data_IF_049779631463
#
_entry.id   IF_049779631463
#
_cell.length_a   1.000
_cell.length_b   1.000
_cell.length_c   1.000
_cell.angle_alpha   90.00
_cell.angle_beta   90.00
_cell.angle_gamma   90.00
#
_symmetry.space_group_name_H-M   'P 1'
#
loop_
_entity.id
_entity.type
_entity.pdbx_description
1 polymer ?
#
# COMPACT_ATOMS: atom_id res chain seq x y z
N UNK A 1 -10.86 13.81 -12.70
CA UNK A 1 -11.04 13.95 -11.44
C UNK A 1 -9.73 13.97 -10.87
N UNK A 2 -9.44 15.64 -10.65
CA UNK A 2 -8.47 15.97 -9.36
C UNK A 2 -7.80 15.50 -8.53
N UNK A 3 -6.78 15.49 -7.96
CA UNK A 3 -6.15 14.85 -6.99
C UNK A 3 -7.01 15.27 -5.39
N UNK A 4 -7.30 16.18 -5.19
CA UNK A 4 -8.12 16.53 -4.28
C UNK A 4 -9.41 15.82 -4.50
N UNK A 5 -9.61 15.36 -5.42
CA UNK A 5 -10.99 14.59 -5.34
C UNK A 5 -10.80 13.27 -5.22
N UNK A 6 -10.03 12.48 -5.11
CA UNK A 6 -9.51 11.50 -5.06
C UNK A 6 -9.80 11.38 -3.20
N UNK A 7 -8.65 12.18 -2.79
CA UNK A 7 -8.32 12.31 -1.68
C UNK A 7 -9.48 12.20 -0.73
N UNK A 8 -10.14 13.18 -1.07
CA UNK A 8 -11.90 13.57 -0.53
C UNK A 8 -12.91 12.24 -0.46
N UNK A 9 -12.89 11.55 -1.65
CA UNK A 9 -12.86 10.50 -2.12
C UNK A 9 -13.00 9.11 -0.92
N UNK A 10 -11.37 8.84 -0.84
CA UNK A 10 -10.75 7.85 -0.16
C UNK A 10 -11.22 8.17 1.32
N UNK A 11 -10.98 9.36 1.84
CA UNK A 11 -11.45 10.34 3.35
C UNK A 11 -12.81 9.38 3.33
N UNK A 12 -13.65 10.28 2.81
CA UNK A 12 -14.99 9.86 3.06
C UNK A 12 -15.51 8.47 3.15
N UNK A 13 -15.22 7.42 2.20
CA UNK A 13 -15.22 6.36 2.58
C UNK A 13 -14.58 5.12 3.62
N UNK A 14 -13.50 5.66 3.48
CA UNK A 14 -12.41 5.07 4.78
C UNK A 14 -13.22 5.48 6.27
N UNK A 15 -13.29 6.68 6.30
CA UNK A 15 -14.03 7.50 7.80
C UNK A 15 -15.64 6.71 7.58
N UNK A 16 -16.18 6.51 6.79
CA UNK A 16 -17.77 5.70 6.88
C UNK A 16 -17.37 4.67 7.81
N UNK A 17 -16.51 3.93 7.27
CA UNK A 17 -16.06 2.16 7.52
C UNK A 17 -15.27 2.69 8.83
N UNK A 18 -14.64 3.36 9.07
CA UNK A 18 -14.13 3.46 10.50
C UNK A 18 -14.88 3.60 11.57
N UNK A 19 -16.12 4.81 11.09
CA UNK A 19 -16.92 5.14 12.21
C UNK A 19 -17.84 3.79 12.55
N UNK A 20 -18.11 2.67 11.71
CA UNK A 20 -18.83 1.40 11.58
C UNK A 20 -17.93 0.53 12.16
N UNK A 21 -16.56 0.70 12.64
CA UNK A 21 -15.81 0.09 13.76
C UNK A 21 -15.05 0.71 14.66
N UNK A 22 -16.12 1.59 15.32
CA UNK A 22 -16.35 2.68 16.34
C UNK A 22 -14.59 3.47 16.57
N UNK A 23 -14.30 3.67 15.39
CA UNK A 23 -13.02 4.51 15.67
C UNK A 23 -13.06 5.79 14.97
N UNK A 24 -13.28 6.61 15.54
CA UNK A 24 -13.60 8.12 14.81
C UNK A 24 -12.26 8.96 14.36
N UNK A 25 -12.49 8.96 13.28
CA UNK A 25 -11.16 10.11 12.05
C UNK A 25 -11.39 10.79 11.86
N UNK A 26 -10.76 11.77 11.52
CA UNK A 26 -11.20 13.20 10.88
C UNK A 26 -9.76 13.50 9.42
N UNK A 27 -10.37 13.83 8.66
CA UNK A 27 -9.92 14.38 7.26
C UNK A 27 -9.23 15.73 7.22
N UNK A 28 -7.67 15.72 6.83
CA UNK A 28 -6.88 16.96 7.17
C UNK A 28 -5.99 17.26 5.95
N UNK A 29 -5.73 18.04 5.56
CA UNK A 29 -5.21 18.36 4.05
C UNK A 29 -3.75 19.23 5.07
N UNK A 30 -2.57 18.42 4.92
CA UNK A 30 -1.91 19.52 5.14
C UNK A 30 -1.57 20.88 4.28
N UNK A 31 -2.02 22.24 5.20
CA UNK A 31 -1.46 23.34 4.17
C UNK A 31 -0.10 23.89 4.85
N UNK A 32 0.45 24.79 3.92
CA UNK A 32 1.89 25.69 4.67
C UNK A 32 1.20 26.21 5.83
N UNK A 33 0.30 27.04 6.22
CA UNK A 33 0.04 27.56 7.44
C UNK A 33 -0.20 26.82 8.59
N UNK A 34 -0.71 25.15 8.28
CA UNK A 34 -0.81 24.35 9.37
C UNK A 34 0.72 23.72 10.30
N UNK A 35 2.00 24.23 9.58
CA UNK A 35 3.21 23.63 9.94
C UNK A 35 2.63 24.23 11.63
N UNK A 36 2.25 25.31 12.32
CA UNK A 36 2.34 25.61 13.34
C UNK A 36 1.45 24.48 14.65
N UNK A 37 0.88 23.74 13.73
CA UNK A 37 -0.07 22.83 15.02
C UNK A 37 0.65 21.62 14.75
N UNK A 38 1.52 21.31 15.99
CA UNK A 38 1.94 20.27 15.70
C UNK A 38 1.28 19.04 16.25
N UNK A 39 0.80 18.42 15.68
CA UNK A 39 0.12 16.91 15.92
C UNK A 39 1.78 16.05 16.67
N UNK A 40 1.92 16.00 17.82
CA UNK A 40 2.68 15.75 18.30
C UNK A 40 4.41 15.11 17.97
N UNK A 41 5.05 16.76 17.47
CA UNK A 41 6.05 16.65 16.27
C UNK A 41 5.79 16.25 15.43
N UNK A 42 4.90 15.58 14.33
CA UNK A 42 5.00 15.45 13.06
C UNK A 42 4.93 16.55 12.32
N UNK A 43 5.72 17.18 11.09
CA UNK A 43 5.55 17.67 10.46
C UNK A 43 4.66 16.57 9.14
N UNK A 44 3.90 16.99 8.89
CA UNK A 44 3.19 16.46 7.36
C UNK A 44 3.46 17.64 6.02
N UNK A 45 4.14 17.22 5.52
CA UNK A 45 4.46 17.52 4.16
C UNK A 45 3.80 18.34 3.42
N UNK A 46 3.67 19.57 2.79
CA UNK A 46 2.92 19.97 2.18
C UNK A 46 1.74 19.67 0.96
N UNK A 47 0.44 19.62 1.39
CA UNK A 47 -0.32 19.18 0.20
C UNK A 47 -0.38 17.41 0.57
N UNK A 48 0.10 16.93 1.56
CA UNK A 48 -0.30 15.46 1.96
C UNK A 48 -1.87 15.49 2.50
N UNK A 49 -2.71 14.20 2.31
CA UNK A 49 -4.15 13.99 2.63
C UNK A 49 -3.91 12.78 3.90
N UNK A 50 -4.61 12.85 4.80
CA UNK A 50 -4.28 12.16 5.77
C UNK A 50 -5.69 11.56 6.76
N UNK A 51 -6.03 10.98 7.33
CA UNK A 51 -6.82 10.83 8.30
C UNK A 51 -6.16 11.04 10.11
N UNK A 52 -6.60 11.85 10.82
CA UNK A 52 -6.20 11.70 11.81
C UNK A 52 -7.38 11.21 12.84
N UNK A 53 -6.64 10.19 14.23
CA UNK A 53 -7.62 9.75 15.01
C UNK A 53 -6.82 9.62 15.99
N UNK A 54 -7.33 9.32 16.95
CA UNK A 54 -6.82 8.27 18.51
C UNK A 54 -6.40 7.30 18.52
N UNK A 55 -6.51 6.72 17.65
CA UNK A 55 -5.90 5.08 17.07
C UNK A 55 -4.62 5.27 15.90
N UNK A 56 -4.77 6.43 15.68
CA UNK A 56 -3.54 7.07 14.68
C UNK A 56 -3.85 7.36 13.40
N UNK A 57 -2.94 7.63 12.31
CA UNK A 57 -3.26 8.45 11.12
C UNK A 57 -3.16 7.46 10.25
N UNK A 58 -3.65 8.02 8.84
CA UNK A 58 -3.92 6.72 8.11
C UNK A 58 -3.36 7.92 6.68
N UNK A 59 -2.02 7.89 5.88
CA UNK A 59 -1.67 8.75 5.13
C UNK A 59 -2.30 8.32 3.70
N UNK A 60 -3.36 8.93 3.41
CA UNK A 60 -4.01 9.27 1.86
C UNK A 60 -3.11 9.41 0.81
N UNK A 61 -2.86 8.52 -0.31
CA UNK A 61 -2.01 9.07 -1.27
C UNK A 61 -3.04 8.35 -3.00
N UNK A 62 -3.39 10.10 -3.04
CA UNK A 62 -4.60 9.95 -4.24
C UNK A 62 -3.52 9.82 -5.56
N UNK A 63 -2.08 10.47 -5.82
CA UNK A 63 -1.71 10.32 -6.76
C UNK A 63 -1.65 8.96 -7.38
N UNK A 64 -1.48 9.00 -8.98
CA UNK A 64 -1.48 7.93 -9.36
C UNK A 64 0.17 7.87 -9.33
N UNK A 65 1.13 7.14 -8.96
CA UNK A 65 2.56 6.79 -8.95
C UNK A 65 2.75 6.67 -10.48
N UNK A 66 3.28 7.85 -10.89
CA UNK A 66 4.02 7.95 -12.19
C UNK A 66 5.63 8.32 -11.70
N UNK A 67 6.67 8.14 -12.76
CA UNK A 67 7.78 7.71 -12.96
C UNK A 67 8.65 9.16 -12.76
N UNK A 68 7.69 10.32 -12.78
CA UNK A 68 7.84 11.97 -12.80
C UNK A 68 7.87 12.50 -11.43
N UNK A 69 6.51 11.29 -10.05
CA UNK A 69 6.66 11.82 -8.96
C UNK A 69 8.07 12.07 -8.23
N UNK A 70 8.16 13.21 -7.72
CA UNK A 70 9.83 12.90 -6.98
C UNK A 70 9.61 12.13 -5.95
N UNK A 71 10.03 11.30 -5.53
CA UNK A 71 10.28 9.73 -4.72
C UNK A 71 10.70 10.24 -3.35
N UNK A 72 11.39 11.87 -3.39
CA UNK A 72 12.05 12.23 -2.10
C UNK A 72 10.60 13.04 -0.65
N UNK A 73 9.11 12.91 -1.50
CA UNK A 73 8.72 13.54 -0.52
C UNK A 73 7.97 12.63 0.56
N UNK A 74 7.37 11.66 0.09
CA UNK A 74 6.93 10.11 0.32
C UNK A 74 8.10 9.44 1.83
N UNK A 75 9.19 9.33 1.30
CA UNK A 75 10.26 8.88 2.12
C UNK A 75 10.45 9.40 3.38
N UNK A 76 10.55 10.82 3.09
CA UNK A 76 10.72 12.16 4.35
C UNK A 76 9.67 11.83 4.96
N UNK A 77 8.37 12.12 4.61
CA UNK A 77 7.14 11.82 5.41
C UNK A 77 6.57 10.87 6.28
N UNK A 78 7.12 9.80 5.40
CA UNK A 78 6.81 8.16 6.17
C UNK A 78 7.49 7.86 7.31
N UNK A 79 9.27 7.87 7.07
CA UNK A 79 10.19 7.65 7.79
C UNK A 79 10.42 8.57 9.50
N UNK A 80 9.68 9.84 8.94
CA UNK A 80 9.39 10.83 10.03
C UNK A 80 8.50 10.27 10.80
N UNK A 81 7.02 10.66 10.15
CA UNK A 81 5.94 9.77 10.85
C UNK A 81 6.53 9.07 11.94
N UNK A 82 6.77 7.98 10.89
CA UNK A 82 7.06 6.45 12.14
C UNK A 82 8.30 6.98 13.05
N UNK A 83 8.96 7.47 13.27
CA UNK A 83 10.28 8.17 14.18
C UNK A 83 9.22 9.15 15.58
N UNK A 84 8.26 9.48 14.80
CA UNK A 84 7.82 10.36 15.74
C UNK A 84 6.23 9.94 16.47
N UNK A 85 5.67 9.10 16.10
CA UNK A 85 4.35 8.09 16.64
C UNK A 85 4.41 7.04 16.92
N UNK A 86 4.63 7.21 18.03
CA UNK A 86 3.79 5.22 18.94
C UNK A 86 2.87 5.55 18.24
N UNK A 87 1.90 5.91 17.58
CA UNK A 87 0.55 5.54 16.92
C UNK A 87 0.80 4.57 15.86
N UNK A 88 -0.50 4.29 15.46
CA UNK A 88 -0.45 3.41 14.44
C UNK A 88 -0.35 4.29 12.92
N UNK A 89 0.36 4.07 11.90
CA UNK A 89 0.68 4.72 11.12
C UNK A 89 0.27 3.86 9.39
N UNK A 90 -0.83 4.16 8.47
CA UNK A 90 -1.05 3.18 7.52
C UNK A 90 -0.99 3.91 6.11
N UNK A 91 0.00 4.12 5.14
CA UNK A 91 -0.35 4.75 3.98
C UNK A 91 -1.09 3.69 2.91
N UNK A 92 -2.39 4.40 2.74
CA UNK A 92 -3.31 3.77 1.40
C UNK A 92 -3.00 3.99 0.50
N UNK A 93 -2.63 3.69 -0.74
CA UNK A 93 -2.83 3.84 -2.27
C UNK A 93 -3.78 3.59 -3.28
N UNK A 94 -4.10 5.23 -3.53
CA UNK A 94 -5.27 4.93 -4.76
C UNK A 94 -4.95 4.04 -6.05
N UNK A 95 -5.62 3.28 -6.47
CA UNK A 95 -5.41 2.63 -7.95
C UNK A 95 -6.62 2.77 -8.48
N UNK A 96 -6.61 3.18 -9.80
CA UNK A 96 -8.32 3.63 -10.56
C UNK A 96 -8.55 2.44 -11.33
N UNK A 97 -8.76 1.02 -10.79
CA UNK A 97 -9.69 -0.02 -10.94
C UNK A 97 -9.19 -0.07 -12.38
N UNK A 98 -8.66 0.81 -13.26
CA UNK A 98 -8.17 0.18 -15.06
C UNK A 98 -6.77 -0.05 -14.94
N UNK A 99 -5.82 0.07 -13.70
CA UNK A 99 -3.84 0.30 -14.02
C UNK A 99 -3.91 -0.59 -12.98
N UNK A 100 -4.70 -1.33 -12.40
CA UNK A 100 -4.21 -1.59 -10.48
C UNK A 100 -2.88 -2.12 -10.39
N UNK A 101 -2.54 -3.45 -11.37
CA UNK A 101 -0.70 -3.54 -11.20
C UNK A 101 -0.22 -3.24 -12.42
N UNK A 102 0.81 -2.98 -12.45
CA UNK A 102 1.54 -2.95 -13.81
C UNK A 102 2.53 -4.78 -14.02
N UNK A 103 2.19 -5.25 -14.51
CA UNK A 103 2.46 -6.89 -14.90
C UNK A 103 3.64 -6.58 -15.40
N UNK A 104 5.10 -7.09 -15.32
CA UNK A 104 6.23 -7.11 -16.11
C UNK A 104 5.75 -8.08 -17.53
N UNK A 105 4.83 -8.68 -17.66
CA UNK A 105 4.44 -9.13 -18.57
C UNK A 105 3.52 -9.28 -19.27
N UNK A 106 3.00 -7.88 -19.50
CA UNK A 106 1.84 -7.71 -20.46
C UNK A 106 2.56 -7.49 -21.91
N UNK A 107 1.17 -8.49 -23.19
CA UNK A 107 1.64 -9.37 -23.87
C UNK A 107 3.17 -8.18 -25.03
N UNK A 108 2.86 -7.22 -24.73
CA UNK A 108 3.88 -6.79 -26.04
C UNK A 108 5.55 -6.68 -25.50
N UNK A 109 5.49 -6.64 -24.53
CA UNK A 109 6.94 -6.94 -24.52
C UNK A 109 7.72 -8.40 -24.32
N UNK A 110 8.26 -8.81 -25.19
CA UNK A 110 9.61 -10.10 -25.12
C UNK A 110 10.14 -9.22 -23.59
N UNK A 111 10.01 -10.20 -22.70
CA UNK A 111 11.27 -10.37 -21.08
C UNK A 111 12.38 -10.92 -21.80
N UNK A 112 12.70 -11.11 -23.05
CA UNK A 112 13.96 -11.18 -23.39
C UNK A 112 14.59 -9.99 -23.79
N UNK A 113 15.20 -9.46 -22.36
CA UNK A 113 16.26 -8.43 -22.82
C UNK A 113 17.42 -9.13 -23.16
N UNK A 114 17.58 -8.52 -24.24
CA UNK A 114 18.28 -9.35 -25.86
C UNK A 114 19.49 -8.89 -25.11
N UNK A 115 20.08 -9.04 -23.99
CA UNK A 115 21.51 -9.13 -23.51
C UNK A 115 21.56 -9.65 -22.32
N UNK A 116 20.79 -10.39 -21.45
CA UNK A 116 20.99 -11.15 -20.09
C UNK A 116 20.41 -11.82 -19.89
N UNK A 117 19.81 -13.41 -19.79
CA UNK A 117 19.76 -14.23 -18.80
C UNK A 117 19.31 -14.00 -17.39
N UNK A 118 18.36 -13.25 -17.83
CA UNK A 118 17.36 -13.05 -15.77
C UNK A 118 16.06 -13.67 -16.25
N UNK A 119 15.32 -15.59 -16.31
CA UNK A 119 14.28 -15.35 -16.18
C UNK A 119 13.18 -15.68 -15.56
N UNK A 120 12.15 -15.56 -15.36
CA UNK A 120 11.52 -15.82 -14.67
C UNK A 120 10.48 -17.13 -15.05
N UNK A 121 11.03 -17.87 -16.05
CA UNK A 121 10.13 -18.69 -16.84
C UNK A 121 10.29 -20.07 -16.17
N UNK A 122 10.34 -20.01 -14.31
CA UNK A 122 10.51 -20.77 -13.53
C UNK A 122 8.78 -21.10 -13.05
N UNK A 123 8.00 -19.60 -13.39
CA UNK A 123 6.77 -19.12 -12.95
C UNK A 123 6.40 -19.97 -13.59
N UNK A 124 4.99 -20.36 -13.36
CA UNK A 124 3.37 -20.64 -14.30
C UNK A 124 2.84 -19.36 -14.62
N UNK A 125 2.06 -19.89 -15.60
CA UNK A 125 1.83 -18.65 -16.11
C UNK A 125 0.43 -18.20 -15.07
N UNK A 126 0.04 -18.63 -14.33
CA UNK A 126 -0.83 -17.79 -12.88
C UNK A 126 0.32 -16.97 -12.55
N UNK A 127 1.01 -17.95 -11.66
CA UNK A 127 2.50 -17.00 -10.82
C UNK A 127 3.30 -15.73 -11.82
N UNK A 128 3.00 -16.14 -13.20
CA UNK A 128 3.61 -14.54 -13.94
C UNK A 128 2.58 -13.51 -13.71
N UNK A 129 1.67 -13.81 -14.13
CA UNK A 129 0.28 -13.36 -14.14
C UNK A 129 0.21 -12.18 -12.26
N UNK A 130 0.20 -12.93 -11.52
CA UNK A 130 0.31 -12.71 -10.07
C UNK A 130 1.91 -11.36 -9.97
N UNK A 131 2.84 -11.37 -10.78
CA UNK A 131 3.64 -10.71 -10.87
C UNK A 131 4.02 -9.50 -11.20
N UNK A 132 3.77 -8.76 -10.42
CA UNK A 132 4.04 -6.78 -10.64
C UNK A 132 5.01 -5.86 -10.59
N UNK A 133 5.32 -4.97 -10.75
CA UNK A 133 5.94 -3.87 -10.61
C UNK A 133 5.87 -3.38 -9.75
N UNK A 134 6.38 -3.26 -8.40
CA UNK A 134 5.81 -1.81 -7.30
C UNK A 134 6.92 -0.74 -7.43
N UNK A 135 6.37 0.68 -7.07
CA UNK A 135 6.54 1.56 -7.31
C UNK A 135 7.83 1.91 -5.95
N UNK A 136 8.64 2.96 -6.00
CA UNK A 136 9.70 3.27 -4.65
C UNK A 136 8.66 3.57 -3.46
N UNK A 137 7.40 4.00 -3.86
CA UNK A 137 6.96 4.19 -2.18
C UNK A 137 5.98 2.96 -1.57
N UNK A 138 5.30 2.22 -2.48
CA UNK A 138 5.01 0.99 -2.29
C UNK A 138 5.65 -0.07 -1.79
N UNK A 139 7.35 -0.12 -2.50
CA UNK A 139 7.95 -0.95 -1.88
C UNK A 139 8.42 -0.25 -0.66
N UNK A 140 8.13 1.17 0.09
CA UNK A 140 8.95 1.43 0.89
C UNK A 140 8.41 0.97 2.61
N UNK A 141 6.63 1.09 1.54
CA UNK A 141 5.48 0.58 2.72
C UNK A 141 5.33 -0.84 2.99
N UNK A 142 5.80 -1.87 1.97
CA UNK A 142 5.70 -3.12 1.87
C UNK A 142 6.91 -3.66 2.85
N UNK A 143 8.08 -2.81 2.76
CA UNK A 143 9.27 -3.23 3.58
C UNK A 143 8.91 -3.35 5.29
N UNK A 144 8.02 -2.32 5.81
CA UNK A 144 7.63 -2.55 6.96
C UNK A 144 6.71 -3.06 7.83
N UNK A 145 6.27 -3.85 6.73
CA UNK A 145 4.95 -4.88 6.88
C UNK A 145 4.29 -5.98 6.06
N UNK A 146 4.87 -6.23 5.05
CA UNK A 146 5.33 -7.48 3.89
C UNK A 146 3.75 -7.09 3.15
N UNK A 147 3.10 -5.94 3.27
CA UNK A 147 1.74 -5.65 2.81
C UNK A 147 1.02 -4.34 2.16
N UNK A 148 0.82 -4.16 1.77
CA UNK A 148 0.21 -2.51 0.80
C UNK A 148 -0.97 -3.04 0.74
N UNK A 149 -1.68 -1.86 1.45
CA UNK A 149 -3.07 -1.15 1.24
C UNK A 149 -3.84 -0.31 0.17
N UNK A 150 -4.80 -0.49 -0.96
CA UNK A 150 -5.00 -0.17 -1.95
C UNK A 150 -6.08 0.04 -1.60
N UNK A 151 -6.75 1.84 -2.36
CA UNK A 151 -7.95 2.25 -2.31
C UNK A 151 -8.10 2.00 -3.58
N UNK A 152 -10.04 0.87 -4.18
CA UNK A 152 -10.28 0.73 -5.37
C UNK A 152 -11.29 1.72 -5.63
N UNK A 153 -11.59 2.94 -6.03
CA UNK A 153 -12.69 3.64 -5.98
C UNK A 153 -13.48 2.53 -7.26
N UNK A 154 -14.65 3.10 -7.13
CA UNK A 154 -16.55 2.41 -8.44
C UNK A 154 -15.61 2.85 -9.62
N UNK A 155 -15.69 1.78 -10.29
CA UNK A 155 -15.36 1.69 -11.93
C UNK A 155 -16.49 0.73 -12.31
N UNK A 156 -16.14 1.00 -13.88
CA UNK A 156 -17.35 -0.59 -14.93
C UNK A 156 -17.38 -1.65 -14.54
N UNK A 157 -16.15 -2.08 -14.07
CA UNK A 157 -16.06 -3.44 -13.70
C UNK A 157 -15.99 -4.01 -12.11
N UNK A 158 -15.83 -3.17 -11.29
CA UNK A 158 -15.13 -3.40 -10.21
C UNK A 158 -15.93 -2.11 -8.84
N UNK A 159 -16.55 -2.92 -8.24
CA UNK A 159 -16.92 -1.90 -7.11
C UNK A 159 -16.44 -1.76 -5.89
N UNK A 160 -16.30 -0.18 -5.49
CA UNK A 160 -15.38 0.99 -4.78
C UNK A 160 -15.38 -0.32 -3.33
N UNK A 161 -13.74 -0.68 -3.09
CA UNK A 161 -13.36 -1.41 -2.14
C UNK A 161 -11.79 -0.81 -1.74
N UNK A 162 -11.52 -1.47 -0.62
CA UNK A 162 -10.28 -1.37 -0.14
C UNK A 162 -9.54 -2.77 -0.06
N UNK A 163 -8.70 -2.74 -0.51
CA UNK A 163 -7.63 -4.19 -0.53
C UNK A 163 -6.56 -4.16 0.43
N UNK A 164 -6.01 -5.32 0.18
CA UNK A 164 -4.83 -5.56 1.00
C UNK A 164 -4.06 -6.46 0.63
N UNK A 165 -2.38 -6.22 -0.11
CA UNK A 165 -2.24 -7.27 -0.95
C UNK A 165 -1.02 -7.85 0.06
N UNK A 166 -0.55 -9.15 0.65
CA UNK A 166 0.72 -9.74 0.95
C UNK A 166 1.47 -9.86 -0.50
N UNK A 167 2.51 -9.48 -0.49
CA UNK A 167 4.20 -9.51 -1.34
C UNK A 167 5.03 -9.98 -0.98
N UNK A 168 5.05 -10.97 -1.69
CA UNK A 168 7.00 -11.79 -1.76
C UNK A 168 7.79 -11.41 -2.98
N UNK A 169 9.14 -10.68 -3.12
CA UNK A 169 10.13 -10.57 -4.01
C UNK A 169 9.74 -11.81 -5.20
N UNK A 170 9.86 -11.36 -5.80
CA UNK A 170 9.65 -12.49 -7.67
C UNK A 170 11.46 -13.03 -7.04
N UNK A 171 11.64 -14.43 -7.26
CA UNK A 171 12.97 -14.77 -7.20
C UNK A 171 13.32 -14.64 -9.04
N UNK A 172 14.26 -13.99 -9.80
CA UNK A 172 14.80 -14.04 -10.74
C UNK A 172 15.99 -15.98 -10.63
N UNK A 173 15.53 -16.58 -11.83
CA UNK A 173 16.46 -17.88 -12.16
C UNK A 173 17.72 -16.94 -13.34
N UNK A 174 18.98 -17.75 -12.93
CA UNK A 174 20.07 -17.28 -13.08
C UNK A 174 20.98 -18.34 -13.88
N UNK A 175 20.44 -19.82 -13.60
CA UNK A 175 20.92 -21.51 -14.32
C UNK A 175 20.76 -20.40 -15.69
N UNK A 176 22.49 -21.44 -15.97
CA UNK A 176 23.31 -21.01 -17.26
C UNK A 176 23.54 -19.76 -17.02
N UNK A 177 23.66 -18.79 -16.26
CA UNK A 177 24.77 -17.35 -16.08
C UNK A 177 26.19 -17.41 -15.51
N UNK A 178 26.90 -17.42 -16.58
CA UNK A 178 28.47 -17.79 -16.18
C UNK A 178 28.49 -16.45 -14.86
N UNK A 179 28.05 -15.74 -15.02
CA UNK A 179 28.49 -14.69 -14.48
C UNK A 179 28.07 -14.56 -12.25
N UNK A 180 26.55 -14.94 -12.68
CA UNK A 180 26.04 -15.66 -11.35
C UNK A 180 26.33 -16.68 -10.95
N UNK A 181 26.53 -17.87 -11.76
CA UNK A 181 27.23 -19.31 -11.31
C UNK A 181 28.05 -18.89 -10.39
N UNK A 182 29.45 -18.43 -11.27
CA UNK A 182 30.91 -18.29 -10.78
C UNK A 182 30.49 -17.13 -9.37
N UNK A 183 29.70 -16.49 -8.50
CA UNK A 183 29.66 -16.05 -7.65
C UNK A 183 28.48 -16.71 -6.57
N UNK A 184 28.13 -18.14 -7.23
CA UNK A 184 27.03 -19.43 -6.49
C UNK A 184 25.95 -18.95 -6.08
N UNK A 185 25.38 -17.66 -7.13
CA UNK A 185 23.97 -16.84 -6.68
C UNK A 185 22.97 -17.73 -7.88
N UNK A 186 22.61 -19.10 -7.89
CA UNK A 186 21.44 -19.06 -9.19
C UNK A 186 20.46 -18.58 -9.03
N UNK A 187 19.78 -18.02 -7.86
CA UNK A 187 18.87 -17.30 -7.62
C UNK A 187 18.80 -15.90 -7.13
N UNK A 188 18.46 -15.44 -7.19
CA UNK A 188 18.14 -14.30 -6.59
C UNK A 188 17.16 -13.39 -6.63
N UNK A 189 16.51 -12.38 -5.19
CA UNK A 189 15.50 -12.11 -4.89
C UNK A 189 15.49 -10.25 -6.15
N UNK A 190 14.05 -10.63 -6.62
CA UNK A 190 14.03 -8.75 -7.55
C UNK A 190 13.90 -8.06 -6.37
N UNK A 191 14.92 -6.83 -6.57
CA UNK A 191 14.54 -5.75 -6.08
C UNK A 191 13.46 -4.49 -6.36
N UNK A 192 12.66 -4.88 -7.71
CA UNK A 192 11.63 -4.11 -7.96
C UNK A 192 10.39 -5.11 -8.78
N UNK A 193 10.87 -6.26 -8.42
CA UNK A 193 9.57 -7.14 -9.23
C UNK A 193 8.82 -8.07 -7.66
N UNK A 194 7.87 -7.82 -7.66
CA UNK A 194 6.89 -8.56 -6.35
C UNK A 194 6.44 -9.50 -7.44
N UNK A 195 5.48 -10.62 -6.06
CA UNK A 195 4.42 -11.75 -6.59
C UNK A 195 3.58 -11.23 -5.09
N UNK A 196 2.25 -10.61 -5.58
CA UNK A 196 1.37 -10.99 -4.54
C UNK A 196 1.30 -12.59 -3.97
N UNK A 197 1.03 -12.43 -2.80
CA UNK A 197 0.76 -13.83 -2.55
C UNK A 197 -0.99 -14.44 -1.52
N UNK A 198 -1.12 -13.29 -0.93
CA UNK A 198 -3.05 -13.31 -0.61
C UNK A 198 -3.09 -11.80 -0.65
N UNK A 199 -4.96 -12.13 -1.13
CA UNK A 199 -5.53 -10.90 -1.11
C UNK A 199 -6.55 -11.06 -0.43
N UNK A 200 -6.96 -9.35 0.30
CA UNK A 200 -7.57 -9.28 1.54
C UNK A 200 -8.53 -8.36 1.30
N UNK A 201 -9.93 -8.63 0.89
CA UNK A 201 -11.10 -7.52 0.28
C UNK A 201 -11.53 -7.01 1.87
N UNK A 202 -11.92 -6.05 1.84
CA UNK A 202 -12.20 -5.52 3.46
C UNK A 202 -13.88 -4.85 3.16
N UNK A 203 -15.01 -5.71 3.43
CA UNK A 203 -15.95 -5.07 3.03
C UNK A 203 -16.85 -5.01 3.98
N UNK A 204 -16.74 -4.66 5.33
CA UNK A 204 -17.12 -4.74 6.82
C UNK A 204 -16.79 -3.37 7.50
N UNK A 205 -17.03 -3.26 8.71
CA UNK A 205 -16.76 -2.60 9.40
C UNK A 205 -15.15 -2.21 9.39
N UNK A 206 -14.21 -1.25 9.60
CA UNK A 206 -12.78 -1.35 10.04
C UNK A 206 -12.29 -0.49 10.89
N UNK A 207 -11.03 -0.96 11.69
CA UNK A 207 -10.16 -0.82 12.24
C UNK A 207 -8.87 -0.75 12.14
N UNK A 208 -8.02 0.46 12.44
CA UNK A 208 -6.67 0.81 11.90
C UNK A 208 -6.20 -0.47 13.67
N UNK A 209 -5.71 -1.44 13.28
CA UNK A 209 -4.66 -1.27 14.83
C UNK A 209 -3.79 -2.30 14.12
N UNK A 210 -2.11 -1.68 14.91
CA UNK A 210 -0.82 -2.17 14.43
C UNK A 210 -0.76 -1.84 13.18
N UNK A 211 -0.88 -0.72 12.65
CA UNK A 211 -0.57 -0.40 11.18
C UNK A 211 -1.56 -1.15 10.31
N UNK A 212 -2.38 -1.80 10.43
CA UNK A 212 -2.82 -2.48 9.56
C UNK A 212 -4.48 -2.08 9.84
N UNK A 213 -5.48 -2.32 8.61
CA UNK A 213 -6.84 -2.29 8.54
C UNK A 213 -7.06 -3.64 8.97
N UNK A 214 -7.79 -3.82 9.47
CA UNK A 214 -8.93 -4.88 9.97
C UNK A 214 -10.04 -4.65 9.40
N UNK A 215 -10.99 -6.03 9.08
CA UNK A 215 -12.18 -5.91 8.70
C UNK A 215 -13.23 -6.68 10.10
N UNK A 216 -13.89 -6.08 10.65
CA UNK A 216 -14.71 -6.82 11.43
C UNK A 216 -15.69 -7.28 11.06
N UNK A 217 -15.95 -7.93 11.11
CA UNK A 217 -17.27 -8.87 10.65
C UNK A 217 -18.54 -8.52 11.23
N UNK A 218 -19.29 -7.70 11.12
CA UNK A 218 -20.63 -7.04 12.00
C UNK A 218 -21.55 -8.43 12.45
N UNK A 219 -21.45 -9.46 12.44
CA UNK A 219 -21.75 -10.72 12.90
C UNK A 219 -21.66 -11.19 14.55
N UNK A 220 -20.29 -10.63 14.40
CA UNK A 220 -20.28 -10.92 16.27
C UNK A 220 -20.75 -9.53 17.11
N UNK A 221 -21.56 -8.83 16.73
CA UNK A 221 -21.69 -7.96 17.64
C UNK A 221 -22.61 -8.40 19.14
N UNK A 222 -23.42 -9.95 19.05
CA UNK A 222 -23.75 -10.02 19.86
C UNK A 222 -23.42 -11.23 20.90
N UNK A 223 -22.75 -10.35 21.53
CA UNK A 223 -22.23 -11.19 23.04
C UNK A 223 -21.02 -10.82 24.11
N UNK A 224 -21.19 -10.45 25.03
CA UNK A 224 -19.47 -10.23 25.89
C UNK A 224 -18.93 -8.65 25.08
N UNK A 225 -19.69 -7.77 26.24
CA UNK A 225 -18.61 -7.06 27.12
C UNK A 225 -17.10 -7.32 27.50
N UNK A 226 -16.19 -7.29 26.29
CA UNK A 226 -14.84 -7.35 26.38
C UNK A 226 -14.29 -6.12 27.45
N UNK A 227 -13.64 -5.96 28.35
CA UNK A 227 -12.43 -5.76 29.28
C UNK A 227 -10.91 -5.43 27.91
N UNK A 228 -11.00 -4.91 27.29
CA UNK A 228 -9.64 -5.10 26.16
C UNK A 228 -9.03 -3.67 26.23
N UNK A 229 -9.12 -2.81 26.98
CA UNK A 229 -8.19 -1.55 27.12
C UNK A 229 -8.26 -1.38 28.87
N UNK A 230 -7.47 -2.37 29.46
CA UNK A 230 -6.25 -1.85 30.61
C UNK A 230 -5.39 -1.95 30.57
N UNK A 231 -4.67 -0.99 29.82
CA UNK A 231 -2.85 -0.63 30.34
C UNK A 231 -3.03 0.76 30.09
#
# INVERSE_FOLDING_TARGET
MQEDDRAQEMAEHLIKKLEQGNQRFRYAKSTPASRRKRFGKAIIDKDSHYLHGDDGIILLLPKKITNSTPHFKFDKLYAFARSKTDANLLPIFYKDGKNFFRSPFNEELPLKHPSKRKSLDHYTPEKKRKTILLSPEEIRAMRSRNSITYFQPQSERLEKMIKTYDFKPAVFDYQGNPKMEALGKPQADSKKTYQWAREHEKTGALVLYQNKLLSIDSTVQTSASHPFLAR
#
